data_IF_586775161453
#
_entry.id   IF_586775161453
#
_cell.length_a   1.000
_cell.length_b   1.000
_cell.length_c   1.000
_cell.angle_alpha   90.00
_cell.angle_beta   90.00
_cell.angle_gamma   90.00
#
_symmetry.space_group_name_H-M   'P 1'
#
loop_
_entity.id
_entity.type
_entity.pdbx_description
1 polymer ?
#
# COMPACT_ATOMS: atom_id res chain seq x y z
N UNK A 1 -3.21 -4.31 8.84
CA UNK A 1 -4.40 -4.95 7.71
C UNK A 1 -4.92 -5.78 9.09
N UNK A 2 -6.49 -5.29 9.32
CA UNK A 2 -7.20 -6.68 9.98
C UNK A 2 -7.10 -7.74 9.46
N UNK A 3 -7.76 -8.73 10.50
CA UNK A 3 -7.10 -10.37 10.38
C UNK A 3 -8.05 -10.81 9.28
N UNK A 4 -9.75 -10.85 9.82
CA UNK A 4 -10.97 -11.28 8.66
C UNK A 4 -10.84 -11.08 7.60
N UNK A 5 -10.61 -9.55 7.02
CA UNK A 5 -11.16 -9.01 6.12
C UNK A 5 -9.94 -9.17 4.71
N UNK A 6 -8.50 -9.55 5.01
CA UNK A 6 -7.65 -9.78 4.27
C UNK A 6 -8.16 -11.52 4.31
N UNK A 7 -8.13 -11.83 5.60
CA UNK A 7 -8.49 -13.74 5.08
C UNK A 7 -9.31 -13.86 4.35
N UNK A 8 -10.88 -13.13 4.24
CA UNK A 8 -11.78 -13.60 3.37
C UNK A 8 -11.31 -13.18 1.70
N UNK A 9 -10.48 -12.27 1.65
CA UNK A 9 -9.62 -12.05 0.11
C UNK A 9 -8.75 -12.89 -0.34
N UNK A 10 -7.67 -13.12 0.78
CA UNK A 10 -6.69 -14.49 0.12
C UNK A 10 -7.37 -15.51 0.49
N UNK A 11 -8.32 -15.98 1.24
CA UNK A 11 -8.98 -17.49 1.09
C UNK A 11 -9.14 -17.60 -0.04
N UNK A 12 -9.76 -17.36 -1.03
CA UNK A 12 -9.70 -17.54 -2.60
C UNK A 12 -8.90 -17.66 -3.14
N UNK A 13 -7.74 -17.66 -2.71
CA UNK A 13 -6.48 -17.87 -3.41
C UNK A 13 -5.39 -18.83 -3.20
N UNK A 14 -4.93 -19.63 -3.74
CA UNK A 14 -4.12 -20.80 -3.10
C UNK A 14 -3.10 -20.29 -2.11
N UNK A 15 -3.13 -21.03 -1.20
CA UNK A 15 -2.78 -20.69 0.07
C UNK A 15 -0.90 -20.45 0.14
N UNK A 16 0.01 -20.72 -1.01
CA UNK A 16 1.35 -20.68 -0.93
C UNK A 16 1.57 -19.48 -2.09
N UNK A 17 0.57 -18.81 -2.62
CA UNK A 17 1.21 -17.81 -3.26
C UNK A 17 1.58 -16.38 -2.20
N UNK A 18 2.68 -15.98 -3.26
CA UNK A 18 3.47 -14.76 -2.54
C UNK A 18 2.44 -13.34 -2.81
N UNK A 19 2.87 -12.79 -1.84
CA UNK A 19 1.61 -11.35 -2.52
C UNK A 19 3.06 -9.88 -2.66
N UNK A 20 2.55 -9.68 -3.65
CA UNK A 20 3.66 -8.59 -4.27
C UNK A 20 2.84 -7.35 -4.39
N UNK A 21 3.22 -6.28 -4.33
CA UNK A 21 3.27 -5.16 -4.89
C UNK A 21 4.17 -4.57 -6.25
N UNK A 22 3.22 -3.74 -7.21
CA UNK A 22 4.23 -3.26 -7.90
C UNK A 22 5.26 -2.09 -7.60
N UNK A 23 6.85 -2.27 -7.77
CA UNK A 23 7.49 -1.15 -7.24
C UNK A 23 7.34 -0.08 -8.58
N UNK A 24 7.62 1.51 -7.52
CA UNK A 24 7.51 2.92 -8.62
C UNK A 24 8.43 2.69 -9.70
N UNK A 25 9.74 1.89 -10.44
CA UNK A 25 10.42 1.89 -11.24
C UNK A 25 10.50 1.00 -12.42
N UNK A 26 10.43 -0.57 -11.66
CA UNK A 26 10.38 -1.58 -12.27
C UNK A 26 11.06 -3.06 -11.12
N UNK A 27 9.67 -3.65 -11.61
CA UNK A 27 9.57 -4.93 -10.24
C UNK A 27 8.22 -5.65 -9.55
N UNK A 28 8.69 -5.93 -8.69
CA UNK A 28 7.58 -6.15 -7.53
C UNK A 28 8.29 -6.25 -6.42
N UNK A 29 7.51 -5.83 -5.56
CA UNK A 29 7.92 -5.53 -4.22
C UNK A 29 6.76 -6.26 -3.41
N UNK A 30 7.58 -7.33 -2.50
CA UNK A 30 6.80 -7.41 -1.26
C UNK A 30 5.82 -6.77 -0.46
N UNK A 31 4.98 -6.74 -0.12
CA UNK A 31 3.65 -6.64 0.97
C UNK A 31 4.80 -6.28 2.64
N UNK A 32 5.18 -5.24 2.19
CA UNK A 32 5.65 -5.69 3.99
C UNK A 32 5.41 -4.95 5.29
N UNK A 33 3.84 -3.79 4.66
CA UNK A 33 3.26 -3.32 5.95
C UNK A 33 1.66 -2.76 5.57
N UNK A 34 0.93 -2.45 6.66
CA UNK A 34 -0.35 -2.30 6.29
C UNK A 34 -0.38 -1.29 7.79
N UNK A 35 -0.96 -0.47 7.42
CA UNK A 35 -1.07 1.05 7.90
C UNK A 35 -2.53 2.03 7.54
N UNK A 36 -3.11 2.34 8.61
CA UNK A 36 -4.59 3.14 8.50
C UNK A 36 -3.50 4.75 8.50
N UNK A 37 -4.08 5.55 7.12
CA UNK A 37 -3.66 6.75 7.12
C UNK A 37 -4.76 7.60 6.59
N UNK A 38 -4.95 8.80 6.97
CA UNK A 38 -5.57 9.94 6.96
C UNK A 38 -5.34 10.64 5.74
N UNK A 39 -5.97 10.56 4.25
CA UNK A 39 -6.55 11.12 2.98
C UNK A 39 -7.34 12.00 2.61
N UNK A 40 -6.65 13.28 1.90
CA UNK A 40 -7.27 14.13 1.53
C UNK A 40 -7.46 14.26 0.01
N UNK A 41 -8.23 14.67 -0.71
CA UNK A 41 -8.55 15.02 -2.34
C UNK A 41 -7.16 16.03 -2.95
N UNK A 42 -6.39 15.67 -3.73
CA UNK A 42 -5.21 16.91 -3.97
C UNK A 42 -6.62 17.68 -5.19
N UNK A 43 -6.78 18.84 -4.83
CA UNK A 43 -6.93 20.18 -5.78
C UNK A 43 -5.90 20.13 -7.13
N UNK A 44 -6.69 20.52 -8.10
CA UNK A 44 -5.85 20.60 -9.41
C UNK A 44 -4.70 19.40 -9.45
N UNK A 45 -4.93 18.36 -9.73
CA UNK A 45 -3.36 17.63 -10.23
C UNK A 45 -2.99 17.63 -11.49
N UNK A 46 -2.02 17.22 -11.31
CA UNK A 46 -1.72 16.74 -12.82
C UNK A 46 -1.56 15.34 -12.71
N UNK A 47 -1.50 14.84 -13.72
CA UNK A 47 -1.53 13.29 -14.52
C UNK A 47 -0.79 12.17 -13.37
N UNK A 48 0.34 12.87 -13.16
CA UNK A 48 1.30 12.05 -12.30
C UNK A 48 1.49 11.86 -10.79
N UNK A 49 0.23 13.22 -10.71
CA UNK A 49 0.16 12.52 -8.84
C UNK A 49 -1.31 12.35 -8.84
N UNK A 50 -1.24 11.64 -7.48
CA UNK A 50 -2.11 10.61 -7.17
C UNK A 50 -3.15 11.37 -6.47
N UNK A 51 -4.34 10.50 -6.64
CA UNK A 51 -5.55 11.30 -6.56
C UNK A 51 -6.00 11.55 -5.38
N UNK A 52 -5.24 11.16 -3.74
CA UNK A 52 -5.00 11.65 -2.65
C UNK A 52 -4.10 11.70 -2.61
N UNK A 53 -3.93 12.73 -1.27
CA UNK A 53 -2.58 12.82 -0.50
C UNK A 53 -2.78 12.54 0.91
N UNK A 54 -1.71 12.27 1.85
CA UNK A 54 -1.33 12.60 3.31
C UNK A 54 -2.45 13.91 3.53
N UNK A 55 -3.59 13.40 4.45
CA UNK A 55 -4.39 14.76 4.58
C UNK A 55 -4.26 15.39 6.12
N UNK A 56 -3.91 16.89 5.80
CA UNK A 56 -3.56 17.70 7.24
C UNK A 56 -4.21 17.65 8.30
N UNK A 57 -5.68 17.95 8.24
CA UNK A 57 -6.49 18.28 9.24
C UNK A 57 -7.94 17.08 8.88
N UNK A 58 -8.86 17.45 8.24
CA UNK A 58 -10.56 16.52 7.83
C UNK A 58 -9.74 15.36 7.16
N UNK A 59 -8.99 14.54 7.51
CA UNK A 59 -8.90 13.71 6.29
C UNK A 59 -9.75 12.46 6.74
N UNK A 60 -9.93 11.36 5.20
CA UNK A 60 -10.51 10.15 5.60
C UNK A 60 -9.59 8.97 5.83
N UNK A 61 -9.96 8.31 6.66
CA UNK A 61 -9.13 6.91 6.97
C UNK A 61 -9.13 6.19 5.75
N UNK A 62 -8.23 5.82 5.20
CA UNK A 62 -7.73 4.66 4.52
C UNK A 62 -6.61 3.25 5.12
N UNK A 63 -7.11 2.51 4.14
CA UNK A 63 -6.07 1.67 4.83
C UNK A 63 -4.60 1.39 3.44
N UNK A 64 -3.89 1.56 3.70
CA UNK A 64 -2.20 1.75 3.10
C UNK A 64 -1.73 0.31 2.62
N UNK A 65 -1.54 -0.50 2.04
CA UNK A 65 -0.59 -1.46 1.83
C UNK A 65 0.17 -1.12 0.74
N UNK A 66 1.55 -1.38 1.26
CA UNK A 66 2.85 -0.73 1.04
C UNK A 66 4.23 -1.69 1.21
N UNK A 67 4.70 -1.61 0.20
CA UNK A 67 6.28 -2.40 0.56
C UNK A 67 6.93 -0.72 1.65
N UNK A 68 7.65 -1.38 2.42
CA UNK A 68 8.93 -0.76 2.71
C UNK A 68 10.04 -1.51 2.59
N UNK A 69 10.25 -1.36 1.50
CA UNK A 69 11.72 -2.09 1.02
C UNK A 69 12.74 -0.86 1.01
N UNK A 70 13.41 -0.84 2.10
CA UNK A 70 14.70 -0.18 2.01
C UNK A 70 16.21 -0.95 1.24
N UNK A 71 16.31 0.00 0.16
CA UNK A 71 17.69 -0.87 -0.54
C UNK A 71 18.59 -0.83 0.63
N UNK A 72 18.80 -0.18 1.69
CA UNK A 72 19.72 -0.81 2.65
C UNK A 72 19.45 -2.31 3.32
N UNK A 73 18.58 -2.53 2.81
CA UNK A 73 18.43 -4.64 3.67
C UNK A 73 18.69 -5.46 2.16
N UNK A 74 19.38 -4.63 1.41
CA UNK A 74 19.92 -6.09 0.09
C UNK A 74 21.41 -6.31 0.64
N UNK A 75 22.03 -5.65 1.73
CA UNK A 75 23.66 -6.29 2.16
C UNK A 75 23.22 -6.69 3.60
N UNK A 76 22.82 -7.69 4.09
CA UNK A 76 22.88 -8.80 5.28
C UNK A 76 22.90 -9.71 4.64
#
# INVERSE_FOLDING_TARGET
MTVAELIARLQACPADLEVVVASYEQGYDPVTDLREIAIEKVADKEWYVGVYDDATDLGRTALLIHSRFLRSEEKA
#
